data_IF_119509953984
#
_entry.id   IF_119509953984
#
_cell.length_a   1.000
_cell.length_b   1.000
_cell.length_c   1.000
_cell.angle_alpha   90.00
_cell.angle_beta   90.00
_cell.angle_gamma   90.00
#
_symmetry.space_group_name_H-M   'P 1'
#
loop_
_entity.id
_entity.type
_entity.pdbx_description
1 polymer ?
#
# COMPACT_ATOMS: atom_id res chain seq x y z
N UNK A 1 -12.50 0.86 -0.72
CA UNK A 1 -11.01 0.33 0.00
C UNK A 1 -10.60 -1.02 -0.90
N UNK A 2 -9.73 -1.13 -1.12
CA UNK A 2 -8.74 -1.90 -2.68
C UNK A 2 -7.47 -1.94 -2.09
N UNK A 3 -6.63 -3.38 -2.35
CA UNK A 3 -5.45 -3.18 -2.37
C UNK A 3 -4.47 -1.87 -3.29
N UNK A 4 -3.53 -0.90 -2.49
CA UNK A 4 -3.07 0.02 -3.23
C UNK A 4 -3.96 1.48 -2.56
N UNK A 5 -4.63 1.66 -2.22
CA UNK A 5 -5.58 2.45 -1.56
C UNK A 5 -4.80 3.14 -0.62
N UNK A 6 -4.84 4.42 -0.23
CA UNK A 6 -4.36 4.88 0.95
C UNK A 6 -5.81 5.46 1.92
N UNK A 7 -4.72 5.09 3.01
CA UNK A 7 -5.78 5.33 4.57
C UNK A 7 -5.21 6.49 4.66
N UNK A 8 -5.72 7.81 4.93
CA UNK A 8 -5.52 8.66 5.69
C UNK A 8 -5.76 9.16 6.89
N UNK A 9 -4.90 9.31 8.17
CA UNK A 9 -5.48 9.68 9.69
C UNK A 9 -5.70 11.02 9.35
N UNK A 10 -6.26 11.53 10.42
CA UNK A 10 -6.37 13.57 10.84
C UNK A 10 -4.87 14.31 11.34
N UNK A 11 -4.11 13.25 11.65
CA UNK A 11 -2.85 13.18 11.75
C UNK A 11 -1.80 13.59 10.62
N UNK A 12 -2.48 13.40 9.29
CA UNK A 12 -1.79 13.42 8.05
C UNK A 12 -1.24 12.14 7.63
N UNK A 13 -0.70 11.55 8.72
CA UNK A 13 -0.02 10.16 8.72
C UNK A 13 -1.33 9.26 7.21
N UNK A 14 0.05 8.90 6.43
CA UNK A 14 -0.61 8.03 5.27
C UNK A 14 -0.24 6.51 5.32
N UNK A 15 -1.11 5.89 5.18
CA UNK A 15 -0.79 4.38 5.02
C UNK A 15 -1.38 3.50 3.85
N UNK A 16 -0.48 2.49 3.10
CA UNK A 16 -0.82 2.20 1.83
C UNK A 16 -2.28 1.19 2.10
N UNK A 17 -3.33 0.42 1.68
CA UNK A 17 -3.42 -1.01 2.31
C UNK A 17 -2.99 -2.17 1.27
N UNK A 18 -3.00 -2.88 1.85
CA UNK A 18 -1.71 -4.05 1.14
C UNK A 18 -3.26 -4.92 0.99
N UNK A 19 -4.24 -5.31 1.80
CA UNK A 19 -4.96 -6.22 1.33
C UNK A 19 -6.16 -5.83 2.29
N UNK A 20 -7.45 -6.38 2.08
CA UNK A 20 -8.28 -6.02 3.40
C UNK A 20 -9.23 -7.93 3.44
N UNK A 21 -9.37 -7.79 4.59
CA UNK A 21 -9.70 -9.33 5.22
C UNK A 21 -10.82 -9.16 5.57
N UNK A 22 -12.08 -10.59 5.41
CA UNK A 22 -13.17 -10.72 6.11
C UNK A 22 -13.15 -11.81 7.65
N UNK A 23 -12.40 -11.09 9.48
CA UNK A 23 -12.14 -12.24 10.11
C UNK A 23 -12.75 -13.06 10.55
N UNK A 24 -13.94 -13.73 9.83
CA UNK A 24 -14.71 -14.32 10.63
C UNK A 24 -14.73 -16.19 10.74
N UNK A 25 -13.87 -16.02 12.71
CA UNK A 25 -13.85 -17.10 13.12
C UNK A 25 -12.42 -17.39 13.21
N UNK A 26 -11.67 -16.12 13.20
CA UNK A 26 -10.70 -16.04 13.17
C UNK A 26 -9.57 -16.39 14.35
N UNK A 27 -9.20 -17.30 15.33
CA UNK A 27 -8.69 -16.93 16.58
C UNK A 27 -7.92 -15.81 16.65
N UNK A 28 -8.24 -14.89 17.83
CA UNK A 28 -7.28 -13.69 17.99
C UNK A 28 -8.19 -12.42 17.36
N UNK A 29 -8.97 -12.55 16.41
CA UNK A 29 -9.64 -11.30 16.03
C UNK A 29 -11.06 -11.60 16.29
N UNK A 30 -11.93 -10.20 16.21
CA UNK A 30 -13.46 -10.20 17.00
C UNK A 30 -13.65 -10.53 14.95
N UNK A 31 -14.73 -11.01 14.82
CA UNK A 31 -15.49 -10.73 13.89
C UNK A 31 -15.86 -10.00 12.92
N UNK A 32 -15.40 -9.18 11.90
CA UNK A 32 -15.42 -8.15 11.07
C UNK A 32 -14.34 -7.68 10.02
N UNK A 33 -14.51 -6.88 9.26
CA UNK A 33 -13.36 -6.80 8.42
C UNK A 33 -12.28 -5.83 9.11
N UNK A 34 -11.14 -6.26 8.57
CA UNK A 34 -10.02 -5.48 8.77
C UNK A 34 -9.10 -5.45 7.59
N UNK A 35 -8.24 -4.30 7.58
CA UNK A 35 -7.72 -3.84 6.89
C UNK A 35 -6.02 -3.92 6.95
N UNK A 36 -4.69 -4.88 6.30
CA UNK A 36 -3.34 -4.50 6.52
C UNK A 36 -3.22 -3.73 5.75
N UNK A 37 -2.16 -2.88 5.95
CA UNK A 37 -1.81 -1.40 5.47
C UNK A 37 -0.66 -1.37 6.35
N UNK A 38 0.40 -0.47 5.18
CA UNK A 38 1.83 -0.50 5.63
C UNK A 38 2.11 1.00 5.64
N UNK A 39 3.16 1.13 6.21
CA UNK A 39 3.90 2.85 5.93
C UNK A 39 5.31 2.78 6.35
N UNK A 40 6.03 3.89 5.34
CA UNK A 40 7.66 3.94 5.76
C UNK A 40 7.29 4.73 7.15
N UNK A 41 8.61 5.03 8.07
CA UNK A 41 8.77 5.20 9.04
C UNK A 41 10.31 5.76 9.26
N UNK A 42 10.47 7.07 9.10
CA UNK A 42 12.08 7.42 8.81
C UNK A 42 12.45 6.91 10.30
N UNK A 43 14.05 6.20 10.34
CA UNK A 43 15.03 6.09 11.15
C UNK A 43 16.13 6.66 11.11
N UNK A 44 17.61 6.34 11.70
CA UNK A 44 18.44 7.04 12.16
C UNK A 44 19.76 6.03 10.84
N UNK A 45 19.19 5.14 10.52
CA UNK A 45 19.59 3.87 9.41
C UNK A 45 19.04 4.07 7.99
N UNK A 46 18.01 4.56 8.03
CA UNK A 46 16.73 4.92 7.05
C UNK A 46 15.49 4.70 6.76
N UNK A 47 14.34 4.12 6.39
CA UNK A 47 13.38 4.12 6.15
C UNK A 47 12.82 2.43 6.75
N UNK A 48 12.82 2.21 7.90
CA UNK A 48 11.72 0.78 8.52
C UNK A 48 10.57 0.83 7.76
N UNK A 49 9.71 -0.16 7.10
CA UNK A 49 8.30 -0.48 7.05
C UNK A 49 7.36 -0.95 8.44
N UNK A 50 6.89 -0.31 8.26
CA UNK A 50 5.99 -0.62 9.49
C UNK A 50 4.54 -1.19 9.06
N UNK A 51 3.95 -2.59 9.68
CA UNK A 51 2.91 -2.77 9.41
C UNK A 51 1.68 -2.64 10.38
N UNK A 52 0.36 -2.99 10.04
CA UNK A 52 -0.70 -2.39 11.48
C UNK A 52 -1.90 -3.38 10.72
N UNK A 53 -2.90 -4.12 11.66
CA UNK A 53 -3.80 -4.60 11.00
C UNK A 53 -5.35 -3.77 11.70
N UNK A 54 -5.75 -2.67 11.16
CA UNK A 54 -6.81 -1.95 11.50
C UNK A 54 -7.89 -2.53 11.55
N UNK A 55 -8.30 -2.57 12.54
CA UNK A 55 -10.71 -2.83 12.73
C UNK A 55 -11.18 -1.89 11.24
N UNK A 56 -11.52 -2.52 10.22
CA UNK A 56 -12.06 -1.53 9.42
C UNK A 56 -13.04 -0.40 10.00
N UNK A 57 -13.67 -0.67 11.34
CA UNK A 57 -14.36 0.10 11.76
C UNK A 57 -14.44 1.19 12.13
N UNK A 58 -13.06 1.50 12.84
CA UNK A 58 -11.82 2.35 13.38
C UNK A 58 -11.46 3.47 11.78
N UNK A 59 -11.28 2.78 10.90
CA UNK A 59 -10.70 3.69 10.15
C UNK A 59 -11.86 4.77 9.28
N UNK A 60 -11.89 5.89 9.81
CA UNK A 60 -12.77 7.23 9.23
C UNK A 60 -12.67 6.97 7.88
N UNK A 61 -13.27 7.11 6.90
CA UNK A 61 -13.56 6.26 5.52
C UNK A 61 -12.80 6.61 4.71
N UNK A 62 -11.91 7.74 4.56
CA UNK A 62 -11.27 8.57 3.39
C UNK A 62 -9.92 7.31 2.60
N UNK A 63 -10.72 6.74 1.94
CA UNK A 63 -9.84 5.97 1.05
C UNK A 63 -9.61 6.73 0.20
N UNK A 64 -8.53 6.61 -0.77
CA UNK A 64 -8.30 7.37 -2.32
C UNK A 64 -7.60 6.39 -2.75
N UNK A 65 -8.15 6.20 -4.38
CA UNK A 65 -7.43 5.56 -5.09
C UNK A 65 -5.89 5.95 -5.47
N UNK A 66 -5.07 5.59 -5.32
CA UNK A 66 -3.66 6.44 -5.62
C UNK A 66 -3.39 6.57 -7.24
N UNK A 67 -3.88 5.45 -8.22
CA UNK A 67 -3.93 5.60 -8.94
C UNK A 67 -5.09 5.60 -10.24
N UNK A 68 -5.35 5.32 -11.40
CA UNK A 68 -6.51 5.27 -12.36
C UNK A 68 -5.30 4.84 -13.62
N UNK A 69 -6.41 4.03 -14.23
CA UNK A 69 -5.94 3.46 -15.91
C UNK A 69 -5.76 4.50 -16.54
N UNK A 70 -4.34 4.38 -17.19
CA UNK A 70 -3.83 5.63 -18.36
C UNK A 70 -2.71 6.21 -17.63
N UNK A 71 -2.85 6.88 -16.21
CA UNK A 71 -1.96 6.93 -15.33
C UNK A 71 -0.60 7.16 -15.98
N UNK A 72 0.66 8.06 -15.93
CA UNK A 72 1.59 7.71 -16.28
C UNK A 72 2.67 7.91 -14.35
N UNK A 73 3.18 6.96 -14.38
CA UNK A 73 3.62 7.50 -13.08
C UNK A 73 5.52 6.84 -13.23
N UNK A 74 6.52 7.88 -12.65
CA UNK A 74 7.50 7.53 -12.86
C UNK A 74 8.19 6.82 -11.69
N UNK A 75 8.65 5.59 -11.35
CA UNK A 75 9.93 5.13 -10.26
C UNK A 75 11.24 4.78 -10.58
N UNK A 76 11.81 5.11 -9.77
CA UNK A 76 13.40 5.17 -9.75
C UNK A 76 13.65 5.50 -11.12
N UNK A 77 13.44 6.53 -11.97
CA UNK A 77 14.18 7.48 -12.98
C UNK A 77 13.08 6.36 -14.11
N UNK A 78 11.92 5.42 -14.32
CA UNK A 78 11.52 4.83 -15.14
C UNK A 78 9.84 5.49 -15.03
N UNK A 79 9.69 5.32 -16.88
CA UNK A 79 8.01 5.59 -16.90
C UNK A 79 6.93 4.54 -16.91
N UNK A 80 6.23 4.66 -16.65
CA UNK A 80 5.00 3.53 -16.53
C UNK A 80 3.88 3.88 -16.47
N UNK A 81 3.03 3.69 -18.23
CA UNK A 81 1.51 3.74 -17.89
C UNK A 81 0.77 2.95 -17.28
N UNK A 82 -0.13 3.14 -16.54
CA UNK A 82 -1.05 1.77 -16.13
C UNK A 82 -2.18 1.54 -17.39
N UNK A 83 -1.87 0.20 -17.67
CA UNK A 83 -2.45 -0.32 -18.78
C UNK A 83 -3.59 -1.18 -18.46
N UNK A 84 -3.88 -2.07 -17.16
CA UNK A 84 -5.12 -2.77 -17.03
C UNK A 84 -5.03 -3.38 -15.27
N UNK A 85 -5.71 -3.78 -15.05
CA UNK A 85 -6.09 -3.80 -13.46
C UNK A 85 -6.78 -4.92 -13.04
N UNK A 86 -6.21 -5.66 -12.63
CA UNK A 86 -7.07 -7.13 -12.03
C UNK A 86 -7.08 -7.48 -10.32
N UNK A 87 -7.48 -7.31 -9.67
CA UNK A 87 -7.81 -7.51 -8.29
C UNK A 87 -6.54 -6.66 -7.48
N UNK A 88 -5.41 -7.72 -6.99
CA UNK A 88 -4.46 -7.18 -6.33
C UNK A 88 -3.16 -6.70 -7.28
N UNK A 89 -3.51 -6.87 -8.62
CA UNK A 89 -2.52 -6.20 -9.24
C UNK A 89 -2.77 -5.66 -10.49
N UNK A 90 -1.60 -5.01 -11.06
CA UNK A 90 -1.88 -3.20 -12.24
C UNK A 90 -0.78 -4.01 -13.32
N UNK A 91 -1.14 -3.92 -14.32
CA UNK A 91 -0.50 -4.39 -15.17
C UNK A 91 0.19 -2.74 -15.53
N UNK A 92 1.58 -2.67 -15.70
CA UNK A 92 2.62 -1.48 -16.24
C UNK A 92 2.79 -1.45 -17.69
N UNK A 93 2.97 -0.68 -18.46
CA UNK A 93 3.38 -0.54 -19.86
C UNK A 93 4.41 0.83 -19.72
N UNK A 94 5.42 -0.11 -20.29
CA UNK A 94 6.98 0.88 -20.24
C UNK A 94 6.92 1.20 -21.69
N UNK A 95 7.65 2.66 -22.14
CA UNK A 95 7.65 3.24 -23.84
C UNK A 95 8.04 2.19 -24.63
N UNK A 96 8.96 1.11 -24.18
CA UNK A 96 8.78 0.42 -25.34
C UNK A 96 8.32 -0.49 -25.75
N UNK A 97 6.60 -0.29 -25.24
CA UNK A 97 5.90 -1.33 -25.35
C UNK A 97 5.70 -2.66 -24.66
N UNK A 98 6.89 -3.33 -24.18
CA UNK A 98 6.86 -4.09 -22.69
C UNK A 98 5.46 -3.83 -21.52
N UNK A 99 5.24 -5.01 -21.62
CA UNK A 99 4.36 -4.77 -20.28
C UNK A 99 4.58 -5.74 -18.87
N UNK A 100 4.53 -5.71 -17.41
CA UNK A 100 5.27 -6.40 -16.79
C UNK A 100 3.31 -6.27 -15.39
N UNK A 101 3.46 -6.89 -14.44
CA UNK A 101 2.25 -7.35 -13.57
C UNK A 101 2.99 -6.94 -12.04
N UNK A 102 2.32 -5.65 -11.28
CA UNK A 102 2.89 -5.45 -10.51
C UNK A 102 2.11 -5.79 -9.24
N UNK A 103 2.11 -6.04 -8.30
CA UNK A 103 1.27 -5.81 -6.91
C UNK A 103 1.06 -4.29 -6.67
N UNK A 104 -0.50 -3.90 -6.51
CA UNK A 104 -0.94 -2.79 -6.35
C UNK A 104 -0.58 -2.04 -5.34
N UNK A 105 -0.28 -2.68 -4.28
CA UNK A 105 0.27 -2.24 -3.02
C UNK A 105 2.04 -1.68 -2.83
N UNK A 106 2.49 -2.64 -3.52
CA UNK A 106 3.97 -1.90 -3.83
C UNK A 106 4.18 -1.07 -4.62
N UNK A 107 2.77 -0.91 -5.72
CA UNK A 107 3.79 0.24 -6.69
C UNK A 107 3.31 1.48 -5.79
N UNK A 108 1.52 1.84 -4.92
CA UNK A 108 1.36 2.76 -4.13
C UNK A 108 2.44 2.78 -3.52
N UNK A 109 2.88 2.25 -2.83
CA UNK A 109 3.96 2.07 -1.39
C UNK A 109 5.09 2.80 -2.17
N UNK A 110 5.66 2.45 -3.02
CA UNK A 110 7.06 2.82 -4.12
C UNK A 110 6.46 4.51 -4.48
N UNK A 111 5.61 4.61 -4.96
CA UNK A 111 5.19 5.66 -5.19
C UNK A 111 5.07 6.69 -3.92
N UNK A 112 4.51 6.35 -2.68
CA UNK A 112 4.31 7.30 -1.28
C UNK A 112 5.78 7.64 -0.71
N UNK A 113 6.68 6.75 -1.05
CA UNK A 113 8.27 6.63 -1.05
C UNK A 113 9.26 7.49 -1.96
N UNK A 114 8.65 7.52 -3.22
CA UNK A 114 9.41 8.03 -4.05
C UNK A 114 10.46 7.29 -4.84
N UNK A 115 10.67 5.99 -3.96
CA UNK A 115 11.50 4.72 -4.39
C UNK A 115 10.97 3.57 -4.19
N UNK A 116 12.13 2.79 -4.95
CA UNK A 116 11.69 1.46 -4.89
C UNK A 116 11.79 0.53 -3.69
N UNK A 117 11.01 -0.48 -2.65
CA UNK A 117 11.40 -0.94 -1.67
C UNK A 117 12.28 -2.20 -1.97
N UNK A 118 13.30 -2.34 -1.37
CA UNK A 118 14.21 -3.48 -1.98
C UNK A 118 13.88 -4.89 -1.00
N UNK A 119 13.81 -5.98 -1.58
CA UNK A 119 12.99 -7.17 -1.10
C UNK A 119 13.79 -7.84 0.17
N UNK A 120 15.16 -6.82 0.34
CA UNK A 120 15.82 -6.88 1.98
C UNK A 120 15.31 -6.21 2.85
N UNK A 121 14.36 -5.02 2.61
CA UNK A 121 13.94 -4.18 3.87
C UNK A 121 13.11 -4.81 5.00
N UNK A 122 13.59 -4.69 5.89
CA UNK A 122 12.73 -5.05 7.24
C UNK A 122 11.80 -4.37 7.24
N UNK A 123 10.82 -5.32 8.32
CA UNK A 123 9.37 -5.26 8.91
C UNK A 123 9.36 -5.64 9.95
N UNK A 124 8.48 -4.87 10.91
CA UNK A 124 8.22 -4.71 11.73
C UNK A 124 6.70 -4.59 12.13
N UNK A 125 5.79 -4.67 13.20
CA UNK A 125 4.57 -4.54 13.70
C UNK A 125 4.53 -2.80 14.00
N UNK A 126 4.04 -2.07 13.79
CA UNK A 126 3.52 -0.89 14.58
C UNK A 126 3.12 -0.86 16.05
N UNK A 127 3.95 -0.10 16.73
CA UNK A 127 3.71 0.22 18.18
C UNK A 127 2.24 1.15 17.95
N UNK A 128 1.90 1.37 19.84
CA UNK A 128 0.47 2.01 19.97
C UNK A 128 1.21 3.83 19.58
N UNK A 129 1.81 3.92 19.63
CA UNK A 129 2.47 5.87 19.23
C UNK A 129 2.72 5.90 17.56
N UNK A 130 3.00 4.66 17.06
CA UNK A 130 2.91 4.59 15.26
C UNK A 130 1.58 4.34 14.21
N UNK A 131 0.74 4.50 15.49
CA UNK A 131 -0.70 3.68 14.69
C UNK A 131 -1.38 4.82 14.26
#
# INVERSE_FOLDING_TARGET
MRAGDFIFKPSGTQWVVVFVLDAKGIDGLKDGKYVFAVRPVGTPYGDDIIYHLFPAATLGWASKSVFETGDIYTVAGEDFAINRQRGMFVQLRREDGSTEWACRWRLAFNMMRGADVPLSAEWREATDGEI
#
